data_IF_543951647490
#
_entry.id   IF_543951647490
#
_cell.length_a   1.000
_cell.length_b   1.000
_cell.length_c   1.000
_cell.angle_alpha   90.00
_cell.angle_beta   90.00
_cell.angle_gamma   90.00
#
_symmetry.space_group_name_H-M   'P 1'
#
loop_
_entity.id
_entity.type
_entity.pdbx_description
1 polymer ?
#
# COMPACT_ATOMS: atom_id res chain seq x y z
N UNK A 1 15.03 1.94 30.34
CA UNK A 1 14.98 2.67 31.46
C UNK A 1 16.41 3.34 31.30
N UNK A 2 16.87 4.31 31.42
CA UNK A 2 18.51 4.51 31.34
C UNK A 2 18.89 4.74 32.81
N UNK A 3 19.90 4.15 32.81
CA UNK A 3 20.71 3.78 34.51
C UNK A 3 20.68 5.09 34.70
N UNK A 4 21.12 5.18 36.27
CA UNK A 4 21.74 6.13 37.26
C UNK A 4 22.44 7.55 36.50
N UNK A 5 22.82 7.13 35.92
CA UNK A 5 24.18 8.04 35.07
C UNK A 5 24.27 8.44 33.86
N UNK A 6 22.59 8.70 32.93
CA UNK A 6 22.19 9.28 32.00
C UNK A 6 22.13 10.53 32.22
N UNK A 7 23.04 11.73 31.77
CA UNK A 7 23.35 12.87 31.95
C UNK A 7 22.48 13.67 30.62
N UNK A 8 22.06 14.20 30.53
CA UNK A 8 21.05 15.22 28.97
C UNK A 8 21.57 16.07 28.99
N UNK A 9 22.65 16.64 28.10
CA UNK A 9 23.11 17.99 28.04
C UNK A 9 22.90 18.41 26.68
N UNK A 10 22.93 19.73 26.42
CA UNK A 10 23.16 20.70 24.89
C UNK A 10 24.27 19.97 24.11
N UNK A 11 25.28 19.39 24.88
CA UNK A 11 26.58 18.76 24.10
C UNK A 11 26.34 17.74 23.35
N UNK A 12 25.32 16.38 24.23
CA UNK A 12 25.40 14.95 23.79
C UNK A 12 23.28 14.77 22.97
N UNK A 13 22.55 16.17 23.24
CA UNK A 13 21.22 15.64 23.06
C UNK A 13 20.97 15.46 21.16
N UNK A 14 22.17 15.71 20.79
CA UNK A 14 22.16 15.25 19.46
C UNK A 14 22.60 13.96 19.23
N UNK A 15 23.10 13.32 19.96
CA UNK A 15 23.55 11.90 19.87
C UNK A 15 22.18 11.03 20.41
N UNK A 16 21.81 11.57 21.62
CA UNK A 16 20.71 10.76 22.13
C UNK A 16 19.12 10.96 21.95
N UNK A 17 19.22 11.95 21.68
CA UNK A 17 17.63 11.49 20.81
C UNK A 17 17.81 11.98 19.23
N UNK A 18 16.98 10.30 18.61
CA UNK A 18 16.98 9.64 17.65
C UNK A 18 16.21 10.20 16.88
N UNK A 19 15.00 11.18 17.80
CA UNK A 19 14.09 11.65 16.44
C UNK A 19 13.87 12.93 16.47
N UNK A 20 15.05 13.72 16.46
CA UNK A 20 15.09 15.10 16.57
C UNK A 20 14.36 15.32 15.60
N UNK A 21 14.79 14.81 13.82
CA UNK A 21 14.37 15.04 12.90
C UNK A 21 13.41 13.58 12.62
N UNK A 22 11.84 14.43 12.72
CA UNK A 22 10.95 13.25 11.93
C UNK A 22 10.50 13.54 10.36
N UNK A 23 10.64 12.42 9.57
CA UNK A 23 9.98 12.37 8.53
C UNK A 23 9.11 11.77 8.20
N UNK A 24 7.37 12.17 7.66
CA UNK A 24 6.69 11.46 7.66
C UNK A 24 5.98 11.05 6.32
N UNK A 25 6.80 9.84 5.47
CA UNK A 25 6.29 9.36 4.48
C UNK A 25 4.62 8.60 4.25
N UNK A 26 3.73 9.36 3.57
CA UNK A 26 2.42 9.22 2.94
C UNK A 26 2.53 8.12 2.00
N UNK A 27 2.05 6.93 2.25
CA UNK A 27 1.49 6.51 0.79
C UNK A 27 0.24 5.96 0.64
N UNK A 28 -0.18 5.71 -0.37
CA UNK A 28 -1.45 5.40 -0.69
C UNK A 28 -1.94 3.69 -0.27
N UNK A 29 -1.45 2.98 -1.17
CA UNK A 29 -1.74 1.54 -0.94
C UNK A 29 -0.31 0.91 -0.02
N UNK A 30 -0.52 -0.14 0.41
CA UNK A 30 0.09 -1.11 1.35
C UNK A 30 1.00 -1.75 0.77
N UNK A 31 1.37 -2.06 -0.24
CA UNK A 31 1.82 -2.59 -1.63
C UNK A 31 2.98 -1.75 -2.08
N UNK A 32 2.80 -0.44 -2.02
CA UNK A 32 3.55 0.61 -2.36
C UNK A 32 5.38 0.33 -1.18
N UNK A 33 4.38 0.19 -0.08
CA UNK A 33 6.25 0.32 0.92
C UNK A 33 7.32 -0.17 0.73
N UNK A 34 6.99 -1.50 0.16
CA UNK A 34 8.47 -2.41 -0.69
C UNK A 34 9.29 -1.51 -1.49
N UNK A 35 8.81 -0.28 -2.33
CA UNK A 35 9.32 0.50 -3.01
C UNK A 35 10.26 1.61 -2.23
N UNK A 36 9.42 2.02 -1.46
CA UNK A 36 9.74 2.97 -0.37
C UNK A 36 10.82 2.71 0.33
N UNK A 37 11.13 1.25 0.81
CA UNK A 37 12.25 0.61 1.90
C UNK A 37 13.11 0.39 1.02
N UNK A 38 13.09 0.10 0.07
CA UNK A 38 14.33 -0.03 -1.01
C UNK A 38 14.91 1.40 -1.23
N UNK A 39 14.38 1.90 -2.20
CA UNK A 39 14.50 3.53 -2.28
C UNK A 39 15.69 4.11 -0.34
N UNK A 40 14.91 4.03 0.49
CA UNK A 40 15.28 4.44 2.12
C UNK A 40 16.83 3.81 1.41
N UNK A 41 16.64 2.38 1.73
CA UNK A 41 18.25 1.47 1.65
C UNK A 41 19.25 2.13 1.03
N UNK A 42 18.89 2.17 -0.52
CA UNK A 42 19.48 2.66 -1.57
C UNK A 42 20.40 3.99 -1.47
N UNK A 43 19.50 5.17 -0.66
CA UNK A 43 20.09 6.31 -0.11
C UNK A 43 20.39 7.02 0.91
N UNK A 44 19.98 5.96 2.04
CA UNK A 44 20.65 6.46 3.48
C UNK A 44 21.66 5.35 3.60
N UNK A 45 21.91 5.44 5.05
CA UNK A 45 22.60 4.55 5.74
C UNK A 45 21.62 4.46 7.10
N UNK A 46 21.01 3.03 6.65
CA UNK A 46 19.96 2.96 7.84
C UNK A 46 20.81 2.04 8.93
N UNK A 47 20.39 2.83 10.41
CA UNK A 47 21.28 2.13 11.58
C UNK A 47 20.06 1.05 12.17
N UNK A 48 19.19 1.60 12.26
CA UNK A 48 17.65 0.96 12.36
C UNK A 48 16.34 1.04 11.62
N UNK A 49 15.77 -0.64 11.38
CA UNK A 49 14.44 -0.64 10.85
C UNK A 49 13.76 -1.55 11.82
N UNK A 50 12.69 -0.88 12.05
CA UNK A 50 11.29 -1.26 12.65
C UNK A 50 10.35 -1.50 11.88
N UNK A 51 9.36 -2.47 12.01
CA UNK A 51 7.96 -2.88 11.96
C UNK A 51 7.23 -2.84 12.93
N UNK A 52 6.00 -1.61 13.48
CA UNK A 52 5.35 -2.03 14.28
C UNK A 52 3.68 -2.77 13.69
N UNK A 53 3.58 -3.99 13.82
CA UNK A 53 2.45 -4.62 13.38
C UNK A 53 1.49 -4.88 14.36
N UNK A 54 0.44 -5.26 13.84
CA UNK A 54 -0.74 -6.08 14.33
C UNK A 54 -0.53 -7.35 14.63
N UNK A 55 -0.76 -8.11 16.07
CA UNK A 55 -1.07 -9.50 15.62
C UNK A 55 -1.88 -9.64 15.11
N UNK A 56 -1.39 -10.62 14.48
CA UNK A 56 -2.02 -11.68 13.31
C UNK A 56 -1.89 -11.06 12.02
N UNK A 57 -0.90 -9.96 11.64
CA UNK A 57 -0.60 -9.19 10.20
C UNK A 57 0.87 -10.27 9.95
N UNK A 58 0.83 -10.43 8.40
CA UNK A 58 1.61 -11.02 7.84
C UNK A 58 3.51 -10.43 8.47
N UNK A 59 4.55 -11.64 9.21
CA UNK A 59 5.50 -10.93 9.53
C UNK A 59 6.62 -10.99 8.41
N UNK A 60 6.16 -12.16 7.50
CA UNK A 60 7.31 -13.13 6.66
C UNK A 60 8.33 -11.84 5.95
N UNK A 61 7.88 -11.37 5.41
CA UNK A 61 8.11 -10.06 4.30
C UNK A 61 9.06 -9.05 5.22
N UNK A 62 8.85 -8.81 6.70
CA UNK A 62 9.79 -8.01 7.18
C UNK A 62 11.00 -8.76 8.02
N UNK A 63 10.95 -9.89 7.92
CA UNK A 63 11.79 -10.78 8.99
C UNK A 63 12.77 -11.16 7.67
N UNK A 64 12.37 -11.42 6.34
CA UNK A 64 12.99 -11.91 5.18
C UNK A 64 13.91 -10.33 5.00
N UNK A 65 13.46 -9.36 5.24
CA UNK A 65 14.35 -8.17 4.91
C UNK A 65 15.26 -7.96 5.75
N UNK A 66 15.27 -8.86 7.24
CA UNK A 66 15.33 -8.26 8.27
C UNK A 66 15.43 -7.00 9.27
N UNK A 67 14.04 -6.76 8.87
CA UNK A 67 13.65 -5.32 9.81
C UNK A 67 13.39 -6.35 10.96
N UNK A 68 13.46 -5.34 12.22
CA UNK A 68 12.80 -5.96 13.71
C UNK A 68 11.46 -5.70 13.93
N UNK A 69 10.90 -6.70 14.42
CA UNK A 69 9.37 -6.92 14.40
C UNK A 69 8.60 -5.77 15.74
N UNK A 70 7.74 -5.43 16.09
CA UNK A 70 7.15 -4.83 17.23
C UNK A 70 6.32 -4.90 17.40
N UNK A 71 5.44 -6.24 17.79
CA UNK A 71 4.19 -6.66 17.72
C UNK A 71 3.13 -5.47 18.78
N UNK A 72 2.53 -4.93 18.53
CA UNK A 72 1.97 -3.61 19.21
C UNK A 72 0.13 -3.76 19.28
N UNK A 73 0.03 -3.95 20.68
CA UNK A 73 -1.44 -4.59 21.13
C UNK A 73 -2.93 -3.46 21.09
N UNK A 74 -2.14 -2.31 20.95
CA UNK A 74 -3.07 -1.21 20.38
C UNK A 74 -3.18 -1.28 19.19
N UNK A 75 -2.60 -2.32 18.04
CA UNK A 75 -2.87 -2.15 16.89
C UNK A 75 -2.41 -1.39 15.70
N UNK A 76 -1.62 0.02 16.35
CA UNK A 76 -0.42 0.84 15.80
C UNK A 76 -0.02 -0.15 14.72
N UNK A 77 0.04 0.23 13.96
CA UNK A 77 0.83 0.01 12.47
C UNK A 77 1.52 0.88 11.77
N UNK A 78 3.32 1.09 11.27
CA UNK A 78 3.90 1.83 10.86
C UNK A 78 5.37 1.33 10.91
N UNK A 79 5.97 1.66 9.90
CA UNK A 79 7.58 0.72 9.56
C UNK A 79 8.28 2.53 10.24
N UNK A 80 9.27 2.35 10.84
CA UNK A 80 9.89 3.51 11.31
C UNK A 80 11.85 2.59 10.85
N UNK A 81 12.45 3.49 10.28
CA UNK A 81 14.01 3.84 10.00
C UNK A 81 14.17 4.55 10.48
N UNK A 82 15.50 4.61 11.14
CA UNK A 82 16.45 5.65 11.78
C UNK A 82 17.62 5.42 10.72
N UNK A 83 17.89 6.62 10.34
CA UNK A 83 18.71 6.57 9.11
C UNK A 83 20.10 7.67 9.72
N UNK A 84 21.30 7.35 9.25
CA UNK A 84 22.65 8.72 9.58
C UNK A 84 21.80 9.56 8.71
N UNK A 85 21.78 11.05 8.23
CA UNK A 85 21.72 12.26 7.86
C UNK A 85 22.45 13.11 8.44
N UNK A 86 23.21 13.92 7.27
CA UNK A 86 24.67 14.67 7.22
C UNK A 86 23.57 16.06 6.56
N UNK A 87 23.02 16.74 6.76
CA UNK A 87 22.52 18.05 6.28
C UNK A 87 23.37 19.20 6.03
N UNK A 88 24.64 19.12 7.18
CA UNK A 88 26.02 19.70 7.23
C UNK A 88 26.87 19.43 7.43
N UNK A 89 27.82 19.89 7.88
CA UNK A 89 29.07 19.54 8.46
C UNK A 89 28.97 18.40 9.53
N UNK A 90 27.71 18.19 10.48
CA UNK A 90 27.40 17.51 11.89
C UNK A 90 26.85 16.45 11.12
N UNK A 91 26.76 15.05 11.40
CA UNK A 91 26.00 14.21 11.56
C UNK A 91 24.77 13.78 12.41
N UNK A 92 23.84 13.73 12.06
CA UNK A 92 22.51 13.56 12.62
C UNK A 92 21.66 12.60 12.41
N UNK A 93 20.97 11.77 13.42
CA UNK A 93 20.00 11.24 13.37
C UNK A 93 18.59 11.32 12.48
N UNK A 94 17.92 11.04 11.76
CA UNK A 94 16.69 10.89 11.44
C UNK A 94 15.80 9.56 11.66
N UNK A 95 14.53 9.74 11.95
CA UNK A 95 13.19 9.05 11.95
C UNK A 95 12.32 9.18 10.65
N UNK A 96 12.44 8.34 9.60
CA UNK A 96 11.59 7.97 8.64
C UNK A 96 10.28 7.09 9.32
N UNK A 97 9.30 7.54 9.20
CA UNK A 97 7.93 6.35 9.60
C UNK A 97 7.10 6.73 8.34
N UNK A 98 6.73 5.49 7.69
CA UNK A 98 6.15 5.16 6.51
C UNK A 98 4.95 4.55 6.71
N UNK A 99 3.93 4.94 6.43
CA UNK A 99 2.46 4.78 6.52
C UNK A 99 1.07 5.04 5.87
N UNK A 100 0.73 4.22 5.19
CA UNK A 100 -0.42 4.70 4.86
C UNK A 100 -1.55 5.44 5.31
N UNK A 101 -2.33 6.14 3.91
CA UNK A 101 -3.23 7.53 4.37
C UNK A 101 -4.33 6.80 5.43
N UNK A 102 -4.50 5.67 5.85
CA UNK A 102 -5.48 5.08 6.85
C UNK A 102 -5.12 5.08 8.09
N UNK A 103 -3.41 4.52 7.99
CA UNK A 103 -2.53 4.23 9.24
C UNK A 103 -2.36 5.86 9.81
N UNK A 104 -1.88 6.53 8.99
CA UNK A 104 -1.68 8.00 9.84
C UNK A 104 -2.78 8.50 10.01
N UNK A 105 -3.58 8.49 9.72
CA UNK A 105 -5.34 9.08 9.91
C UNK A 105 -5.26 8.45 11.49
N UNK A 106 -5.39 6.84 11.81
CA UNK A 106 -5.73 6.47 13.12
C UNK A 106 -5.02 6.82 14.00
N UNK A 107 -3.67 7.24 13.67
CA UNK A 107 -2.24 7.15 14.00
C UNK A 107 -1.99 8.17 14.72
N UNK A 108 -2.92 9.56 14.40
CA UNK A 108 -3.03 10.82 14.70
C UNK A 108 -4.50 11.17 16.47
N UNK A 109 -5.35 10.47 15.65
CA UNK A 109 -6.88 9.99 16.61
C UNK A 109 -5.93 9.25 17.82
N UNK A 110 -5.21 8.15 17.67
CA UNK A 110 -4.73 7.64 18.49
C UNK A 110 -3.74 8.68 19.52
N UNK A 111 -3.06 9.40 18.66
CA UNK A 111 -1.75 9.88 20.05
C UNK A 111 -2.72 10.82 20.35
N UNK A 112 -3.66 12.07 19.35
CA UNK A 112 -4.62 12.95 20.50
C UNK A 112 -5.70 12.41 21.68
N UNK A 113 -5.78 10.82 21.50
CA UNK A 113 -6.90 10.73 22.59
C UNK A 113 -6.27 9.70 23.32
N UNK A 114 -5.34 9.51 23.26
CA UNK A 114 -4.30 8.41 24.19
C UNK A 114 -3.41 9.24 25.44
N UNK A 115 -2.63 10.20 24.23
CA UNK A 115 -1.21 10.88 24.78
C UNK A 115 -1.98 12.37 25.87
N UNK A 116 -1.47 12.80 26.81
CA UNK A 116 -0.28 12.18 27.74
C UNK A 116 -0.54 10.86 29.03
N UNK A 117 -1.80 10.96 28.62
CA UNK A 117 -2.39 10.20 30.19
C UNK A 117 -2.14 8.80 29.79
N UNK A 118 -1.36 7.87 30.04
CA UNK A 118 -1.25 6.77 30.39
C UNK A 118 -2.23 5.70 31.03
N UNK A 119 -3.73 6.47 31.33
CA UNK A 119 -4.27 6.04 32.33
C UNK A 119 -5.96 6.06 30.93
N UNK A 120 -5.35 5.65 29.64
CA UNK A 120 -7.16 5.64 29.11
C UNK A 120 -8.07 4.74 29.57
N UNK A 121 -9.42 5.68 29.67
CA UNK A 121 -10.10 4.16 29.87
C UNK A 121 -10.63 3.66 29.39
N UNK A 122 -10.67 1.74 29.82
CA UNK A 122 -10.86 0.63 28.52
C UNK A 122 -11.74 0.75 27.65
N UNK A 123 -12.92 1.88 28.00
CA UNK A 123 -14.30 1.61 26.81
C UNK A 123 -13.47 2.84 25.65
N UNK A 124 -11.96 3.75 26.01
CA UNK A 124 -11.89 4.41 24.80
C UNK A 124 -11.11 3.58 24.20
N UNK A 125 -10.05 2.75 25.15
CA UNK A 125 -8.98 1.90 24.20
C UNK A 125 -9.61 1.03 23.68
N UNK A 126 -11.21 0.13 23.68
CA UNK A 126 -11.90 -0.74 22.77
C UNK A 126 -12.76 -0.12 21.72
N UNK A 127 -12.57 1.41 21.63
CA UNK A 127 -13.53 2.26 20.58
C UNK A 127 -12.05 2.50 19.72
N UNK A 128 -10.79 3.12 20.21
CA UNK A 128 -9.60 3.28 19.23
C UNK A 128 -9.47 2.06 18.66
N UNK A 129 -9.24 0.70 19.25
CA UNK A 129 -8.75 -0.32 18.71
C UNK A 129 -9.85 -1.05 17.72
N UNK A 130 -11.25 -0.81 17.32
CA UNK A 130 -12.09 -0.52 16.75
C UNK A 130 -12.22 0.36 15.66
N UNK A 131 -11.49 1.20 15.97
CA UNK A 131 -11.32 2.38 14.99
C UNK A 131 -9.62 2.00 13.97
N UNK A 132 -9.22 1.45 14.78
CA UNK A 132 -7.76 0.73 14.37
C UNK A 132 -7.77 -0.47 13.13
N UNK A 133 -9.13 -1.10 13.55
CA UNK A 133 -9.27 -2.02 12.69
C UNK A 133 -10.40 -1.55 11.25
N UNK A 134 -11.02 -0.63 11.54
CA UNK A 134 -11.70 0.08 10.44
C UNK A 134 -10.43 0.51 9.57
N UNK A 135 -10.05 1.49 9.67
CA UNK A 135 -8.73 1.91 9.59
C UNK A 135 -7.79 0.90 8.92
N UNK A 136 -7.49 0.01 9.14
CA UNK A 136 -6.80 -1.54 8.06
C UNK A 136 -7.52 -2.27 7.38
N UNK A 137 -9.36 -2.40 7.75
CA UNK A 137 -9.86 -2.85 6.82
C UNK A 137 -10.30 -1.54 5.81
N UNK A 138 -9.85 -0.73 5.87
CA UNK A 138 -9.67 0.32 4.82
C UNK A 138 -9.06 0.10 3.96
N UNK A 139 -7.51 0.09 3.75
CA UNK A 139 -6.57 -0.12 3.50
C UNK A 139 -6.45 -1.16 3.24
N UNK A 140 -6.89 -2.62 3.15
CA UNK A 140 -7.26 -3.94 2.39
C UNK A 140 -8.14 -3.73 1.36
N UNK A 141 -8.99 -2.89 1.48
CA UNK A 141 -10.38 -2.88 0.17
C UNK A 141 -9.77 -1.61 -0.93
N UNK A 142 -8.62 -0.79 -0.13
CA UNK A 142 -7.53 0.24 -1.22
C UNK A 142 -7.15 -0.26 -2.10
N UNK A 143 -6.24 -1.24 -1.42
CA UNK A 143 -5.52 -2.38 -2.34
C UNK A 143 -6.26 -3.36 -3.53
N UNK A 144 -7.47 -3.83 -2.63
CA UNK A 144 -8.97 -4.44 -3.65
C UNK A 144 -9.25 -3.57 -4.53
N UNK A 145 -9.56 -2.66 -4.29
CA UNK A 145 -10.00 -1.58 -5.32
C UNK A 145 -8.63 -1.51 -6.91
N UNK A 146 -7.87 -1.22 -6.46
CA UNK A 146 -6.88 -0.93 -7.19
C UNK A 146 -6.56 -2.36 -8.08
N UNK A 147 -6.70 -3.69 -7.56
CA UNK A 147 -6.52 -4.40 -8.16
C UNK A 147 -7.55 -4.75 -9.09
N UNK A 148 -8.45 -4.40 -9.16
CA UNK A 148 -9.86 -4.30 -9.61
C UNK A 148 -9.55 -3.87 -10.87
N UNK A 149 -8.94 -2.17 -10.54
CA UNK A 149 -9.28 -1.38 -11.79
C UNK A 149 -8.16 -1.86 -12.58
N UNK A 150 -7.07 -2.43 -12.21
CA UNK A 150 -6.07 -2.66 -13.18
C UNK A 150 -6.22 -4.37 -14.25
N UNK A 151 -7.46 -5.03 -13.53
CA UNK A 151 -7.55 -6.27 -14.02
C UNK A 151 -8.97 -6.18 -15.14
N UNK A 152 -9.72 -4.99 -14.58
CA UNK A 152 -10.21 -4.48 -15.61
C UNK A 152 -10.21 -3.68 -16.67
N UNK A 153 -8.77 -3.01 -16.75
CA UNK A 153 -8.10 -2.25 -17.39
C UNK A 153 -7.72 -3.24 -18.68
N UNK A 154 -6.80 -4.77 -18.23
CA UNK A 154 -6.49 -5.53 -18.73
C UNK A 154 -7.92 -6.19 -19.47
N UNK A 155 -8.75 -6.29 -19.32
CA UNK A 155 -10.19 -6.99 -19.90
C UNK A 155 -10.32 -6.45 -20.81
N UNK A 156 -10.44 -4.76 -20.57
CA UNK A 156 -11.09 -3.80 -21.72
C UNK A 156 -10.09 -3.80 -23.01
N UNK A 157 -8.67 -3.94 -22.59
CA UNK A 157 -7.66 -3.99 -24.02
C UNK A 157 -8.22 -5.46 -25.11
N UNK A 158 -8.14 -6.77 -24.01
CA UNK A 158 -8.37 -7.51 -24.48
C UNK A 158 -9.12 -7.84 -25.63
N UNK A 159 -10.56 -7.42 -24.94
CA UNK A 159 -11.58 -6.98 -25.94
C UNK A 159 -11.69 -6.27 -27.09
N UNK A 160 -10.96 -4.89 -26.97
CA UNK A 160 -10.45 -4.32 -27.74
C UNK A 160 -9.66 -4.89 -29.08
N UNK A 161 -8.53 -5.89 -28.61
CA UNK A 161 -7.81 -6.85 -29.51
C UNK A 161 -9.17 -7.28 -30.60
N UNK A 162 -9.71 -7.67 -29.47
CA UNK A 162 -11.11 -9.61 -30.17
C UNK A 162 -11.53 -8.46 -31.46
N UNK A 163 -12.20 -7.44 -31.10
CA UNK A 163 -12.78 -6.35 -31.58
C UNK A 163 -11.81 -6.34 -33.37
N UNK A 164 -10.46 -5.47 -33.25
CA UNK A 164 -9.92 -5.48 -34.26
C UNK A 164 -10.17 -6.82 -34.99
N UNK A 165 -9.76 -8.01 -34.21
CA UNK A 165 -9.36 -9.33 -35.12
C UNK A 165 -10.69 -9.46 -35.87
N UNK A 166 -11.75 -9.33 -35.08
CA UNK A 166 -12.95 -9.58 -35.93
C UNK A 166 -13.93 -8.77 -37.08
N UNK A 167 -13.46 -7.34 -37.03
CA UNK A 167 -12.68 -6.62 -37.88
C UNK A 167 -12.25 -7.19 -39.41
N UNK A 168 -11.03 -7.63 -38.57
CA UNK A 168 -10.34 -8.20 -39.91
C UNK A 168 -10.43 -9.81 -40.54
N UNK A 169 -11.37 -10.27 -39.89
CA UNK A 169 -12.39 -11.57 -40.19
C UNK A 169 -13.65 -11.42 -41.17
N UNK A 170 -14.32 -10.50 -40.55
CA UNK A 170 -15.44 -9.56 -41.38
C UNK A 170 -14.83 -9.13 -42.88
N UNK A 171 -13.92 -8.21 -43.08
CA UNK A 171 -13.01 -7.87 -43.81
C UNK A 171 -12.35 -9.17 -44.97
N UNK A 172 -12.00 -10.13 -44.85
CA UNK A 172 -11.89 -11.34 -45.16
C UNK A 172 -12.89 -11.92 -45.65
N UNK A 173 -14.23 -12.13 -45.00
CA UNK A 173 -15.14 -12.82 -45.24
C UNK A 173 -15.78 -12.41 -46.30
N UNK A 174 -15.98 -11.08 -46.61
CA UNK A 174 -15.98 -10.01 -47.57
C UNK A 174 -15.70 -10.56 -48.78
N UNK A 175 -13.86 -10.48 -48.53
CA UNK A 175 -13.54 -10.73 -49.86
C UNK A 175 -13.03 -12.10 -50.56
N UNK A 176 -13.64 -13.28 -50.51
CA UNK A 176 -13.80 -14.78 -50.19
C UNK A 176 -14.81 -14.94 -51.45
N UNK A 177 -14.41 -15.44 -52.62
CA UNK A 177 -15.35 -15.31 -53.56
C UNK A 177 -16.36 -16.14 -53.61
N UNK A 178 -17.28 -16.47 -52.43
CA UNK A 178 -18.39 -17.01 -52.25
C UNK A 178 -20.03 -16.73 -52.72
N UNK A 179 -20.65 -17.45 -52.54
CA UNK A 179 -22.15 -17.26 -52.76
C UNK A 179 -22.71 -16.43 -51.97
N UNK A 180 -23.75 -15.24 -52.34
CA UNK A 180 -23.75 -13.76 -51.35
C UNK A 180 -25.09 -14.59 -50.17
N UNK A 181 -25.64 -15.55 -50.08
CA UNK A 181 -26.16 -16.11 -49.08
C UNK A 181 -25.44 -16.63 -48.00
N UNK A 182 -24.49 -17.09 -48.75
CA UNK A 182 -23.82 -18.02 -47.35
C UNK A 182 -22.57 -16.98 -46.99
N UNK A 183 -22.35 -15.61 -47.69
CA UNK A 183 -21.78 -14.61 -46.94
C UNK A 183 -22.89 -13.49 -45.44
N UNK A 184 -23.66 -13.80 -46.25
CA UNK A 184 -24.45 -12.99 -45.40
C UNK A 184 -25.02 -13.49 -44.25
N UNK A 185 -25.11 -15.06 -44.24
CA UNK A 185 -25.10 -16.15 -42.87
C UNK A 185 -24.24 -16.02 -42.42
N UNK A 186 -22.76 -15.51 -42.64
CA UNK A 186 -21.77 -15.76 -41.68
C UNK A 186 -21.47 -14.57 -41.04
N UNK A 187 -22.11 -13.57 -41.46
CA UNK A 187 -22.11 -12.38 -41.16
C UNK A 187 -23.33 -12.02 -40.05
N UNK A 188 -24.03 -12.68 -40.10
CA UNK A 188 -25.02 -12.85 -38.88
C UNK A 188 -24.91 -13.58 -37.91
N UNK A 189 -23.93 -14.74 -38.30
CA UNK A 189 -23.79 -15.54 -37.40
C UNK A 189 -22.55 -14.85 -36.19
N UNK A 190 -22.04 -14.28 -36.83
CA UNK A 190 -20.32 -13.35 -36.27
C UNK A 190 -21.50 -12.19 -35.35
N UNK A 191 -22.59 -11.48 -35.78
CA UNK A 191 -23.03 -10.71 -35.11
C UNK A 191 -24.09 -11.44 -33.63
N UNK A 192 -24.46 -12.50 -33.92
CA UNK A 192 -25.38 -13.04 -32.85
C UNK A 192 -24.12 -13.37 -31.97
N UNK A 193 -23.03 -13.89 -32.24
CA UNK A 193 -22.03 -14.25 -31.09
C UNK A 193 -20.88 -12.70 -30.69
N UNK A 194 -21.47 -12.07 -31.26
CA UNK A 194 -21.12 -10.46 -30.92
C UNK A 194 -21.80 -9.90 -29.45
N UNK A 195 -23.64 -10.13 -29.92
CA UNK A 195 -24.87 -9.83 -28.56
C UNK A 195 -24.78 -10.85 -27.79
N UNK A 196 -23.87 -12.08 -27.87
CA UNK A 196 -23.87 -12.78 -26.73
C UNK A 196 -22.86 -13.09 -25.65
N UNK A 197 -22.02 -12.22 -26.29
CA UNK A 197 -20.90 -12.13 -25.37
C UNK A 197 -20.80 -10.46 -24.50
N UNK A 198 -21.67 -9.52 -25.16
CA UNK A 198 -21.95 -7.99 -24.19
C UNK A 198 -22.51 -8.73 -23.64
N UNK A 199 -23.85 -9.64 -23.52
CA UNK A 199 -24.83 -9.66 -21.90
C UNK A 199 -24.07 -10.06 -21.10
N UNK A 200 -22.83 -10.77 -21.04
CA UNK A 200 -22.41 -11.77 -20.08
C UNK A 200 -21.15 -10.54 -19.53
N UNK A 201 -20.57 -10.03 -20.36
CA UNK A 201 -19.56 -8.57 -19.48
C UNK A 201 -20.01 -7.41 -18.88
N UNK A 202 -21.58 -7.25 -18.94
CA UNK A 202 -22.05 -6.30 -18.18
C UNK A 202 -22.53 -6.87 -16.78
N UNK A 203 -22.84 -8.53 -16.41
CA UNK A 203 -22.63 -8.99 -15.16
C UNK A 203 -21.85 -9.23 -14.20
#
# INVERSE_FOLDING_TARGET
IYGQEFEFTVENYKKEITDLIGVRVIHIFKEDWLSIHNYINETWTVIESQANIREGDNQEIYTKLGININPRKTGYRSVHYLIKFVPTNEEVTAEIQVRTIFEEGYGEIDHQLSYPNNNVPEVLSLNLLMLNRLAGSADEMASAVKTIKEEWSRMQLSLNEKEIELEKLKSKIEKLDIQKEQKDALVEEINKFKTSNETQSNL
#
